data_IF_390737729896
#
_entry.id   IF_390737729896
#
_cell.length_a   1.000
_cell.length_b   1.000
_cell.length_c   1.000
_cell.angle_alpha   90.00
_cell.angle_beta   90.00
_cell.angle_gamma   90.00
#
_symmetry.space_group_name_H-M   'P 1'
#
loop_
_entity.id
_entity.type
_entity.pdbx_description
1 polymer ?
#
# COMPACT_ATOMS: atom_id res chain seq x y z
N UNK A 1 16.25 -14.78 21.91
CA UNK A 1 17.42 -13.78 21.71
C UNK A 1 16.60 -12.41 22.25
N UNK A 2 16.65 -12.10 23.36
CA UNK A 2 15.93 -10.90 24.11
C UNK A 2 16.79 -9.57 23.31
N UNK A 3 16.39 -8.36 22.46
CA UNK A 3 17.09 -7.78 22.02
C UNK A 3 17.22 -6.39 23.22
N UNK A 4 18.26 -6.56 23.88
CA UNK A 4 18.60 -5.14 24.77
C UNK A 4 18.29 -3.85 24.31
N UNK A 5 17.06 -3.37 24.29
CA UNK A 5 17.21 -1.63 24.15
C UNK A 5 17.85 -1.20 25.49
N UNK A 6 18.90 -0.91 25.56
CA UNK A 6 19.56 0.17 26.82
C UNK A 6 18.31 1.05 27.59
N UNK A 7 17.80 0.83 28.74
CA UNK A 7 17.11 1.62 28.89
C UNK A 7 17.15 3.05 28.97
N UNK A 8 18.02 4.08 28.32
CA UNK A 8 18.60 5.23 28.58
C UNK A 8 17.68 5.99 28.48
N UNK A 9 16.18 5.79 27.50
CA UNK A 9 15.89 6.78 26.63
C UNK A 9 14.13 6.82 26.75
N UNK A 10 14.11 7.34 28.25
CA UNK A 10 12.55 7.21 28.39
C UNK A 10 11.55 8.42 27.34
N UNK A 11 10.41 8.27 27.80
CA UNK A 11 9.73 9.01 26.50
C UNK A 11 9.40 10.53 26.39
N UNK A 12 10.30 11.12 26.92
CA UNK A 12 10.57 12.87 27.55
C UNK A 12 11.55 12.61 26.68
N UNK A 13 12.74 12.41 26.32
CA UNK A 13 13.98 12.74 25.81
C UNK A 13 14.19 13.40 24.43
N UNK A 14 14.54 13.68 23.89
CA UNK A 14 15.04 13.79 22.32
C UNK A 14 15.90 12.94 22.18
N UNK A 15 15.62 11.59 21.10
CA UNK A 15 15.99 10.10 20.98
C UNK A 15 15.35 8.74 21.87
N UNK A 16 14.47 9.15 22.54
CA UNK A 16 13.23 8.03 22.66
C UNK A 16 13.47 6.81 21.93
N UNK A 17 13.03 5.81 22.51
CA UNK A 17 12.00 4.21 21.88
C UNK A 17 11.95 4.83 19.99
N UNK A 18 10.87 6.30 20.16
CA UNK A 18 10.37 6.53 19.22
C UNK A 18 11.33 6.67 17.46
N UNK A 19 12.66 7.00 18.25
CA UNK A 19 13.62 7.35 17.07
C UNK A 19 14.06 6.03 16.58
N UNK A 20 14.12 4.91 17.23
CA UNK A 20 14.64 3.57 16.50
C UNK A 20 13.19 2.69 15.59
N UNK A 21 11.97 3.34 16.27
CA UNK A 21 10.52 2.80 15.15
C UNK A 21 10.65 3.13 14.02
N UNK A 22 10.76 4.82 13.64
CA UNK A 22 11.01 5.66 12.98
C UNK A 22 12.12 5.24 12.30
N UNK A 23 13.04 5.44 12.60
CA UNK A 23 14.28 4.93 11.39
C UNK A 23 14.31 3.75 11.12
N UNK A 24 13.42 2.68 11.97
CA UNK A 24 13.28 1.35 10.91
C UNK A 24 12.24 1.18 9.86
N UNK A 25 11.13 2.25 10.02
CA UNK A 25 9.74 2.66 9.22
C UNK A 25 10.56 3.31 7.84
N UNK A 26 11.40 4.65 7.95
CA UNK A 26 12.30 5.40 6.88
C UNK A 26 13.31 4.09 6.37
N UNK A 27 13.94 3.36 6.71
CA UNK A 27 14.82 2.31 6.15
C UNK A 27 14.39 1.57 5.39
N UNK A 28 13.28 1.04 5.79
CA UNK A 28 12.16 -0.01 4.75
C UNK A 28 11.81 1.45 3.64
N UNK A 29 10.95 2.17 4.22
CA UNK A 29 10.71 3.25 3.31
C UNK A 29 11.58 3.15 1.65
N UNK A 30 12.75 3.35 2.04
CA UNK A 30 14.08 4.01 1.23
C UNK A 30 14.23 2.75 0.62
N UNK A 31 14.53 1.89 1.07
CA UNK A 31 14.70 0.60 0.59
C UNK A 31 14.03 -0.27 -0.54
N UNK A 32 12.64 -0.08 0.04
CA UNK A 32 11.98 -0.82 -1.33
C UNK A 32 11.68 0.52 -2.10
N UNK A 33 12.26 1.66 -2.02
CA UNK A 33 12.09 2.40 -3.43
C UNK A 33 13.50 2.19 -4.67
N UNK A 34 14.03 1.08 -3.59
CA UNK A 34 15.52 1.70 -4.52
C UNK A 34 15.63 -0.65 -5.08
N UNK A 35 14.89 -0.84 -4.18
CA UNK A 35 14.94 -2.57 -4.49
C UNK A 35 13.77 -2.97 -5.78
N UNK A 36 14.26 -3.57 -7.00
CA UNK A 36 13.32 -4.04 -7.36
C UNK A 36 12.19 -5.03 -6.62
N UNK A 37 11.23 -5.21 -7.44
CA UNK A 37 10.27 -5.59 -6.98
C UNK A 37 10.36 -7.21 -6.29
N UNK A 38 11.23 -8.11 -7.09
CA UNK A 38 11.35 -9.51 -7.19
C UNK A 38 12.54 -9.18 -5.63
N UNK A 39 12.97 -8.41 -4.89
CA UNK A 39 13.35 -8.44 -4.14
C UNK A 39 12.64 -8.22 -2.75
N UNK A 40 11.43 -7.82 -2.88
CA UNK A 40 10.63 -7.06 -1.32
C UNK A 40 10.35 -8.43 -1.11
N UNK A 41 10.31 -9.51 -1.22
CA UNK A 41 9.58 -11.06 -0.19
C UNK A 41 10.50 -10.68 0.60
N UNK A 42 11.67 -10.34 1.15
CA UNK A 42 12.77 -10.46 2.14
C UNK A 42 12.01 -9.48 3.28
N UNK A 43 11.70 -8.05 2.45
CA UNK A 43 11.50 -6.95 3.43
C UNK A 43 9.76 -7.46 4.15
N UNK A 44 9.11 -7.91 3.43
CA UNK A 44 7.85 -8.15 3.26
C UNK A 44 7.69 -9.38 4.73
N UNK A 45 8.71 -10.48 4.53
CA UNK A 45 8.80 -11.51 5.11
C UNK A 45 9.46 -11.03 6.91
N UNK A 46 10.35 -9.60 6.17
CA UNK A 46 10.79 -8.84 7.83
C UNK A 46 10.13 -8.44 8.76
N UNK A 47 8.83 -7.79 7.72
CA UNK A 47 8.14 -6.78 8.88
C UNK A 47 7.12 -7.36 9.72
N UNK A 48 6.64 -8.47 9.62
CA UNK A 48 5.61 -9.53 10.68
C UNK A 48 6.58 -9.65 11.56
N UNK A 49 8.16 -9.88 11.50
CA UNK A 49 8.70 -10.70 12.56
C UNK A 49 9.16 -9.61 14.17
N UNK A 50 8.76 -8.18 13.84
CA UNK A 50 9.02 -7.41 14.73
C UNK A 50 7.32 -7.67 15.83
N UNK A 51 6.50 -7.50 14.99
CA UNK A 51 5.13 -7.67 15.52
C UNK A 51 5.39 -9.17 16.62
N UNK A 52 6.13 -10.06 16.36
CA UNK A 52 5.98 -11.20 16.96
C UNK A 52 7.05 -10.86 18.69
N UNK A 53 7.38 -10.03 18.57
CA UNK A 53 7.96 -9.86 19.63
C UNK A 53 7.64 -8.40 20.82
N UNK A 54 7.46 -8.93 21.86
CA UNK A 54 6.79 -7.70 22.96
C UNK A 54 8.19 -6.84 23.38
N UNK A 55 8.66 -6.02 23.10
CA UNK A 55 9.50 -5.01 23.66
C UNK A 55 9.31 -4.68 25.14
N UNK A 56 9.77 -5.11 26.10
CA UNK A 56 9.19 -4.42 27.14
C UNK A 56 10.09 -3.58 28.14
N UNK A 57 10.15 -2.28 29.11
CA UNK A 57 10.81 -1.85 29.67
C UNK A 57 10.97 -2.55 31.02
N UNK A 58 12.78 -2.76 31.02
CA UNK A 58 12.93 -3.52 32.09
C UNK A 58 12.69 -3.41 33.65
N UNK A 59 12.42 -1.69 34.02
CA UNK A 59 12.42 -1.23 34.93
C UNK A 59 10.54 -1.39 35.48
N UNK A 60 9.92 -1.65 34.65
CA UNK A 60 8.53 -1.79 34.98
C UNK A 60 7.62 -3.40 34.26
N UNK A 61 8.83 -3.84 33.53
CA UNK A 61 8.17 -4.97 32.64
C UNK A 61 7.01 -4.55 32.03
N UNK A 62 6.47 -3.53 31.88
CA UNK A 62 5.94 -3.00 30.82
C UNK A 62 5.75 -3.00 29.53
N UNK A 63 4.22 -3.27 28.45
CA UNK A 63 5.09 -2.80 27.14
C UNK A 63 5.72 -1.52 26.99
N UNK A 64 6.78 -1.75 25.93
CA UNK A 64 7.10 -0.02 25.03
C UNK A 64 6.16 0.44 24.20
N UNK A 65 5.95 1.69 24.87
CA UNK A 65 5.07 2.36 23.87
C UNK A 65 5.52 3.88 23.08
N UNK A 66 5.00 3.73 21.49
CA UNK A 66 5.40 5.28 21.56
C UNK A 66 3.92 5.61 20.71
N UNK A 67 3.87 6.85 21.44
CA UNK A 67 2.40 7.73 20.68
C UNK A 67 1.31 7.34 21.85
N UNK A 68 1.08 6.30 22.08
CA UNK A 68 0.07 5.22 23.09
C UNK A 68 0.05 4.13 21.98
N UNK A 69 0.83 3.66 21.24
CA UNK A 69 0.71 2.66 20.84
C UNK A 69 2.00 1.63 20.63
N UNK A 70 1.86 0.23 20.98
CA UNK A 70 2.84 -0.62 21.55
C UNK A 70 3.62 -0.84 20.46
N UNK A 71 5.23 -1.01 20.73
CA UNK A 71 6.22 -0.63 19.72
C UNK A 71 6.08 -2.53 19.15
N UNK A 72 6.41 -1.89 17.95
CA UNK A 72 6.34 -3.79 17.17
C UNK A 72 5.49 -4.40 16.90
N UNK A 73 4.03 -4.10 17.84
CA UNK A 73 2.81 -4.55 17.56
C UNK A 73 2.10 -3.92 16.47
N UNK A 74 1.88 -2.50 16.91
CA UNK A 74 1.10 -1.67 16.32
C UNK A 74 2.01 -0.81 15.53
N UNK A 75 3.17 -1.15 14.92
CA UNK A 75 4.41 -0.26 14.44
C UNK A 75 3.68 1.08 14.14
N UNK A 76 3.77 1.89 15.38
CA UNK A 76 3.48 3.44 15.53
C UNK A 76 4.54 4.07 14.30
N UNK A 77 5.13 4.24 14.02
CA UNK A 77 5.89 5.17 12.91
C UNK A 77 5.67 4.52 11.60
N UNK A 78 5.12 3.41 11.65
CA UNK A 78 5.38 2.66 10.05
C UNK A 78 4.09 3.17 8.82
N UNK A 79 2.81 3.64 9.78
CA UNK A 79 1.80 4.21 9.17
C UNK A 79 2.00 5.41 8.36
N UNK A 80 2.80 6.65 9.34
CA UNK A 80 2.99 7.88 9.10
C UNK A 80 4.06 7.97 7.81
N UNK A 81 5.09 7.27 8.38
CA UNK A 81 6.27 7.09 7.18
C UNK A 81 5.70 6.96 5.83
N UNK A 82 4.97 5.59 5.67
CA UNK A 82 5.00 5.36 4.86
C UNK A 82 3.72 6.08 4.06
N UNK A 83 2.75 7.21 4.61
CA UNK A 83 2.04 7.75 4.07
C UNK A 83 2.42 8.98 3.61
N UNK A 84 3.44 9.41 4.12
CA UNK A 84 4.46 10.89 3.97
C UNK A 84 5.42 10.18 2.46
N UNK A 85 5.97 9.12 2.56
CA UNK A 85 7.12 8.61 1.52
C UNK A 85 6.00 8.44 0.11
N UNK A 86 4.60 7.80 0.35
CA UNK A 86 3.81 7.73 -0.80
C UNK A 86 3.65 8.98 -1.40
N UNK A 87 3.00 9.62 -0.86
CA UNK A 87 2.63 11.75 -1.18
C UNK A 87 4.12 11.69 -2.01
N UNK A 88 4.93 11.40 -1.39
CA UNK A 88 6.62 11.80 -2.12
C UNK A 88 6.56 11.75 -3.41
N UNK A 89 5.86 10.50 -4.23
CA UNK A 89 5.68 10.59 -5.66
C UNK A 89 7.18 10.28 -5.71
N UNK A 90 8.29 8.97 -5.41
CA UNK A 90 9.33 9.16 -5.63
C UNK A 90 10.44 10.21 -5.29
N UNK A 91 10.08 11.38 -4.47
CA UNK A 91 11.58 12.29 -3.74
C UNK A 91 10.87 13.37 -4.18
N UNK A 92 10.15 14.09 -5.25
CA UNK A 92 9.69 15.28 -6.20
C UNK A 92 8.68 15.53 -6.21
N UNK A 93 7.39 14.93 -5.46
CA UNK A 93 6.23 15.65 -5.27
C UNK A 93 5.18 15.93 -6.71
N UNK A 94 5.96 15.56 -7.70
CA UNK A 94 5.40 15.39 -8.95
C UNK A 94 3.97 14.59 -9.25
N UNK A 95 3.26 14.75 -9.80
CA UNK A 95 2.18 13.96 -10.64
C UNK A 95 2.59 12.22 -10.87
N UNK A 96 2.21 11.54 -10.37
CA UNK A 96 2.65 10.30 -10.76
C UNK A 96 1.45 9.95 -12.22
N UNK A 97 0.90 10.69 -13.15
CA UNK A 97 0.50 10.90 -14.10
C UNK A 97 0.99 11.57 -15.16
N UNK A 98 2.00 11.73 -14.60
CA UNK A 98 2.76 12.97 -15.62
C UNK A 98 3.85 11.64 -16.69
N UNK A 99 3.69 12.01 -17.94
CA UNK A 99 4.40 11.11 -18.57
C UNK A 99 5.71 11.38 -18.94
N UNK A 100 6.42 12.65 -18.76
CA UNK A 100 7.52 13.35 -18.77
C UNK A 100 8.18 12.89 -17.28
N UNK A 101 7.38 12.31 -16.48
CA UNK A 101 8.44 11.99 -15.37
C UNK A 101 9.69 11.64 -15.49
N UNK A 102 10.59 11.63 -14.70
CA UNK A 102 12.19 10.75 -14.91
C UNK A 102 12.19 9.40 -14.76
N UNK A 103 12.50 8.91 -15.21
CA UNK A 103 12.61 7.44 -15.11
C UNK A 103 12.75 6.56 -13.55
N UNK A 104 13.94 7.41 -12.54
CA UNK A 104 13.92 6.80 -11.62
C UNK A 104 13.15 7.11 -10.71
N UNK A 105 12.18 8.00 -10.77
CA UNK A 105 10.93 8.88 -9.81
C UNK A 105 10.23 7.98 -10.19
N UNK A 106 9.79 7.31 -11.47
CA UNK A 106 8.62 6.57 -11.19
C UNK A 106 8.89 5.03 -11.13
N UNK A 107 10.41 4.46 -10.97
CA UNK A 107 10.79 3.43 -10.66
C UNK A 107 10.67 3.34 -9.11
N UNK A 108 11.30 4.46 -8.04
CA UNK A 108 10.80 4.88 -6.85
C UNK A 108 9.57 4.44 -6.58
N UNK A 109 8.58 5.23 -7.06
CA UNK A 109 7.08 5.05 -6.65
C UNK A 109 6.30 3.52 -7.39
N UNK A 110 6.53 3.33 -8.51
CA UNK A 110 6.32 1.94 -8.60
C UNK A 110 6.45 0.64 -7.69
N UNK A 111 8.02 1.15 -7.22
CA UNK A 111 8.53 -0.35 -6.45
C UNK A 111 8.24 -0.08 -5.01
N UNK A 112 7.86 1.14 -4.64
CA UNK A 112 6.98 1.48 -3.41
C UNK A 112 5.50 0.70 -3.01
N UNK A 113 4.84 0.77 -4.66
CA UNK A 113 3.36 0.52 -4.62
C UNK A 113 3.74 -1.18 -4.76
N UNK A 114 4.36 -1.52 -5.16
CA UNK A 114 4.79 -3.07 -5.41
C UNK A 114 4.91 -4.10 -4.09
N UNK A 115 6.01 -3.43 -3.23
CA UNK A 115 6.07 -3.94 -1.57
C UNK A 115 4.80 -3.34 -1.09
N UNK A 116 4.03 -1.93 -1.12
CA UNK A 116 2.64 -2.11 -0.32
C UNK A 116 1.58 -3.35 -0.74
N UNK A 117 1.88 -3.59 -1.80
CA UNK A 117 1.35 -4.37 -2.31
C UNK A 117 1.47 -5.96 -1.89
N UNK A 118 2.49 -6.57 -2.03
CA UNK A 118 2.93 -7.19 -1.40
C UNK A 118 2.69 -8.12 0.46
N UNK A 119 2.89 -6.55 0.87
CA UNK A 119 2.84 -6.67 2.22
C UNK A 119 1.18 -6.59 2.61
N UNK A 120 0.52 -6.00 2.04
CA UNK A 120 -0.79 -6.12 2.41
C UNK A 120 -1.37 -7.59 1.91
N UNK A 121 -1.53 -8.24 0.75
CA UNK A 121 -1.03 -9.43 0.57
C UNK A 121 -0.30 -10.30 1.78
N UNK A 122 0.39 -10.30 2.39
CA UNK A 122 0.73 -10.94 3.30
C UNK A 122 0.32 -10.56 5.05
N UNK A 123 -0.30 -9.32 4.83
CA UNK A 123 -1.08 -8.94 6.22
C UNK A 123 -2.28 -10.14 6.32
N UNK A 124 -1.73 -10.45 7.37
CA UNK A 124 -3.04 -11.30 8.38
C UNK A 124 -4.37 -9.92 9.06
N UNK A 125 -5.41 -9.96 7.96
CA UNK A 125 -6.69 -9.55 8.10
C UNK A 125 -7.79 -10.84 8.60
N UNK A 126 -8.47 -9.92 9.87
CA UNK A 126 -9.73 -10.15 10.11
C UNK A 126 -10.40 -9.33 9.61
N UNK A 127 -11.79 -10.03 9.09
CA UNK A 127 -12.76 -9.58 8.21
C UNK A 127 -14.14 -9.77 9.55
N UNK A 128 -13.93 -8.76 10.74
CA UNK A 128 -15.13 -8.83 11.67
C UNK A 128 -16.45 -8.97 11.11
N UNK A 129 -17.33 -9.38 11.68
CA UNK A 129 -18.79 -9.32 11.46
C UNK A 129 -19.12 -8.03 11.79
N UNK A 130 -20.41 -7.35 10.90
CA UNK A 130 -21.17 -6.21 10.82
C UNK A 130 -21.13 -5.19 12.23
N UNK A 131 -20.88 -5.64 13.68
CA UNK A 131 -21.24 -5.15 14.73
C UNK A 131 -20.24 -5.48 15.56
N UNK A 132 -18.39 -5.58 15.00
CA UNK A 132 -17.50 -5.57 15.82
C UNK A 132 -16.72 -4.89 14.79
N UNK A 133 -15.69 -3.69 15.74
CA UNK A 133 -14.62 -2.91 15.87
C UNK A 133 -13.73 -3.61 14.68
N UNK A 134 -13.58 -2.57 13.35
CA UNK A 134 -12.63 -2.97 12.21
C UNK A 134 -11.32 -2.74 12.93
N UNK A 135 -10.57 -3.56 13.55
CA UNK A 135 -9.10 -2.78 13.63
C UNK A 135 -8.47 -3.63 12.35
N UNK A 136 -8.01 -2.44 11.44
CA UNK A 136 -7.13 -2.54 10.11
C UNK A 136 -5.73 -2.90 10.92
N UNK A 137 -5.16 -4.00 10.68
CA UNK A 137 -3.83 -4.75 10.34
C UNK A 137 -2.90 -3.51 9.94
N UNK A 138 -1.86 -2.94 10.57
CA UNK A 138 -0.84 -1.58 10.23
C UNK A 138 -0.25 -2.14 9.02
N UNK A 139 -0.11 -3.16 8.52
CA UNK A 139 0.33 -3.98 7.27
C UNK A 139 -0.57 -4.03 6.03
N UNK A 140 -1.89 -3.65 6.69
CA UNK A 140 -2.67 -3.39 5.61
C UNK A 140 -2.63 -2.22 4.55
N UNK A 141 -2.51 -2.19 3.58
CA UNK A 141 -2.19 -0.80 2.52
C UNK A 141 -3.12 -0.70 1.94
N UNK A 142 -3.67 -1.27 1.92
CA UNK A 142 -5.42 -1.93 0.80
C UNK A 142 -5.78 -0.20 0.06
N UNK A 143 -5.75 0.56 1.27
CA UNK A 143 -6.12 2.31 0.66
C UNK A 143 -5.40 2.43 0.07
N UNK A 144 -4.20 2.32 -0.25
CA UNK A 144 -3.38 3.05 -1.11
C UNK A 144 -3.12 2.48 -2.61
N UNK A 145 -3.87 1.31 -2.62
CA UNK A 145 -4.34 0.81 -4.01
C UNK A 145 -5.39 1.15 -4.21
N UNK A 146 -6.64 1.74 -3.92
CA UNK A 146 -7.57 2.84 -4.36
C UNK A 146 -7.27 3.85 -4.96
N UNK A 147 -6.08 4.46 -4.06
CA UNK A 147 -6.00 5.99 -4.30
C UNK A 147 -4.84 5.53 -5.64
N UNK A 148 -4.01 4.62 -5.74
CA UNK A 148 -3.22 4.14 -7.81
C UNK A 148 -4.59 4.03 -8.50
N UNK A 149 -5.53 3.41 -8.00
CA UNK A 149 -7.10 3.09 -9.10
C UNK A 149 -7.37 4.30 -9.13
N UNK A 150 -7.72 5.14 -8.40
CA UNK A 150 -8.18 6.04 -9.02
C UNK A 150 -7.36 7.47 -9.70
N UNK A 151 -6.07 7.24 -9.21
CA UNK A 151 -5.45 8.03 -10.35
C UNK A 151 -5.22 7.35 -11.83
N UNK A 152 -4.79 6.00 -11.74
CA UNK A 152 -5.10 6.07 -13.28
C UNK A 152 -5.98 5.26 -14.30
N UNK A 153 -7.27 5.04 -13.47
CA UNK A 153 -8.10 4.53 -13.86
C UNK A 153 -9.49 5.20 -13.73
N UNK A 154 -9.01 5.77 -12.40
CA UNK A 154 -10.82 6.94 -12.50
C UNK A 154 -10.65 8.14 -12.76
N UNK A 155 -9.66 8.93 -13.31
CA UNK A 155 -8.61 10.11 -13.68
C UNK A 155 -9.76 10.60 -14.98
N UNK A 156 -9.53 11.88 -14.73
CA UNK A 156 -10.52 12.94 -16.00
C UNK A 156 -9.76 12.42 -17.30
N UNK A 157 -8.79 11.95 -17.33
CA UNK A 157 -7.71 11.55 -18.01
C UNK A 157 -7.70 9.97 -18.62
N UNK A 158 -8.40 9.72 -19.53
CA UNK A 158 -8.56 8.35 -20.24
C UNK A 158 -7.47 7.57 -19.74
N UNK A 159 -7.82 6.10 -19.10
CA UNK A 159 -7.07 5.23 -19.16
C UNK A 159 -6.08 5.16 -20.32
N UNK A 160 -6.30 5.12 -21.97
CA UNK A 160 -5.65 4.83 -22.75
C UNK A 160 -4.81 5.99 -23.16
N UNK A 161 -4.18 7.24 -22.56
CA UNK A 161 -3.86 8.24 -22.38
C UNK A 161 -2.93 7.62 -21.53
N UNK A 162 -2.77 7.07 -20.33
CA UNK A 162 -2.06 6.85 -18.78
C UNK A 162 -1.28 5.71 -18.82
N UNK A 163 -1.34 4.86 -20.13
CA UNK A 163 -0.53 3.40 -20.21
C UNK A 163 0.91 3.51 -19.77
N UNK A 164 1.47 4.60 -20.16
CA UNK A 164 3.03 4.62 -19.57
C UNK A 164 3.57 5.70 -18.66
N UNK A 165 2.40 5.66 -17.73
CA UNK A 165 2.58 6.88 -16.29
C UNK A 165 3.03 5.82 -15.34
N UNK A 166 3.78 6.32 -14.46
CA UNK A 166 3.92 5.85 -13.05
C UNK A 166 2.72 5.25 -12.35
N UNK A 167 2.00 6.06 -12.43
CA UNK A 167 0.28 5.82 -12.13
C UNK A 167 -0.22 4.59 -12.35
N UNK A 168 -0.22 3.84 -13.71
CA UNK A 168 -0.83 3.24 -14.44
C UNK A 168 0.27 2.00 -13.94
N UNK A 169 1.33 2.29 -13.73
CA UNK A 169 2.51 1.02 -13.71
C UNK A 169 2.07 0.75 -12.03
N UNK A 170 1.69 1.71 -11.34
CA UNK A 170 1.39 0.89 -9.38
C UNK A 170 -0.09 0.30 -9.31
N UNK A 171 -0.77 0.80 -10.53
CA UNK A 171 -2.32 0.18 -10.12
C UNK A 171 -1.67 -1.87 -11.12
N UNK A 172 -1.19 -1.32 -12.12
CA UNK A 172 -0.72 -3.28 -12.26
C UNK A 172 0.26 -3.63 -11.26
N UNK A 173 0.95 -3.18 -10.78
CA UNK A 173 1.23 -4.04 -9.80
C UNK A 173 0.65 -4.34 -8.58
N UNK A 174 -0.37 -3.65 -7.70
CA UNK A 174 -1.61 -3.61 -7.22
C UNK A 174 -2.12 -5.15 -7.34
N UNK A 175 -2.62 -5.42 -8.72
CA UNK A 175 -3.18 -6.28 -9.10
C UNK A 175 -2.24 -7.24 -9.52
N UNK A 176 -1.20 -7.51 -9.84
CA UNK A 176 -0.25 -8.56 -9.50
C UNK A 176 0.29 -8.98 -8.43
N UNK A 177 0.68 -7.84 -7.73
CA UNK A 177 0.94 -8.55 -6.31
C UNK A 177 -0.07 -8.69 -5.47
N UNK A 178 -1.20 -8.55 -5.07
CA UNK A 178 -2.56 -8.53 -4.32
C UNK A 178 -3.58 -8.81 -4.69
N UNK A 179 -3.77 -9.33 -5.72
CA UNK A 179 -5.10 -9.04 -6.86
C UNK A 179 -6.15 -10.13 -5.54
N UNK A 180 -5.71 -11.30 -4.66
CA UNK A 180 -6.53 -12.32 -3.73
C UNK A 180 -6.97 -11.22 -2.74
N UNK A 181 -5.93 -10.35 -2.03
CA UNK A 181 -6.33 -9.44 -0.80
C UNK A 181 -7.37 -8.54 -1.16
N UNK A 182 -7.16 -8.00 -2.31
CA UNK A 182 -8.16 -6.67 -2.69
C UNK A 182 -9.63 -7.34 -3.23
N UNK A 183 -9.57 -8.43 -4.17
CA UNK A 183 -11.20 -9.17 -3.91
C UNK A 183 -11.40 -9.78 -2.82
N UNK A 184 -10.95 -10.04 -1.81
CA UNK A 184 -11.12 -10.60 -0.73
C UNK A 184 -11.75 -9.02 0.45
N UNK A 185 -11.11 -7.99 -0.11
CA UNK A 185 -12.34 -6.58 0.21
C UNK A 185 -13.40 -6.15 -0.25
N UNK A 186 -13.05 -7.10 -1.54
CA UNK A 186 -14.44 -6.79 -2.62
C UNK A 186 -15.81 -7.31 -1.97
N UNK A 187 -15.61 -8.68 -1.28
CA UNK A 187 -16.60 -9.69 -0.93
C UNK A 187 -16.76 -9.48 0.17
N UNK A 188 -16.18 -8.67 1.81
CA UNK A 188 -16.35 -8.79 2.24
C UNK A 188 -16.96 -6.64 3.18
N UNK A 189 -17.27 -6.27 1.52
CA UNK A 189 -17.96 -5.05 1.57
C UNK A 189 -16.98 -3.79 2.17
N UNK A 190 -15.40 -3.69 1.79
CA UNK A 190 -14.47 -3.34 2.60
C UNK A 190 -14.81 -1.93 2.39
N UNK A 191 -15.42 -0.71 3.78
CA UNK A 191 -15.44 0.47 3.17
C UNK A 191 -14.52 1.47 4.12
N UNK A 192 -14.46 2.70 3.83
CA UNK A 192 -13.36 3.57 4.28
C UNK A 192 -14.37 5.00 4.86
N UNK A 193 -13.80 5.67 6.03
CA UNK A 193 -14.19 6.90 6.81
C UNK A 193 -14.11 7.57 5.12
N UNK A 194 -15.27 8.75 4.69
CA UNK A 194 -15.06 9.85 4.14
C UNK A 194 -13.65 10.79 3.79
N UNK A 195 -13.48 10.84 4.87
CA UNK A 195 -11.63 11.44 5.37
C UNK A 195 -10.36 10.53 5.18
N UNK A 196 -10.47 9.51 4.47
CA UNK A 196 -9.42 8.55 4.16
C UNK A 196 -9.34 8.63 2.36
N UNK A 197 -10.40 9.44 1.87
CA UNK A 197 -10.26 9.72 0.19
C UNK A 197 -10.50 8.31 -0.81
N UNK A 198 -11.48 7.28 -0.32
CA UNK A 198 -11.01 6.37 -0.78
C UNK A 198 -12.95 6.06 -1.55
N UNK A 199 -13.53 7.32 -1.88
CA UNK A 199 -14.63 8.05 -3.13
C UNK A 199 -14.11 7.71 -4.36
N UNK A 200 -15.05 7.67 -5.22
CA UNK A 200 -14.93 7.36 -7.02
C UNK A 200 -14.04 8.59 -7.29
N UNK A 201 -13.51 8.20 -8.17
CA UNK A 201 -12.24 9.37 -8.65
C UNK A 201 -13.56 10.50 -10.03
N UNK A 202 -12.38 11.14 -10.56
CA UNK A 202 -13.31 11.86 -11.39
C UNK A 202 -14.01 11.62 -12.70
N UNK A 203 -13.60 10.98 -13.22
CA UNK A 203 -14.08 10.08 -14.30
C UNK A 203 -16.15 9.24 -13.69
N UNK A 204 -15.62 8.96 -12.73
CA UNK A 204 -16.61 8.17 -12.03
C UNK A 204 -17.95 9.03 -10.82
N UNK A 205 -17.64 10.75 -10.97
CA UNK A 205 -18.35 11.25 -10.19
C UNK A 205 -19.58 11.09 -9.25
N UNK A 206 -20.55 10.18 -10.14
CA UNK A 206 -21.96 9.89 -10.08
C UNK A 206 -21.90 8.38 -9.14
N UNK A 207 -20.66 7.63 -8.82
CA UNK A 207 -20.75 6.26 -7.91
C UNK A 207 -20.24 7.26 -7.13
N UNK A 208 -21.06 6.58 -6.14
CA UNK A 208 -21.29 6.41 -4.72
C UNK A 208 -19.84 5.59 -3.78
N UNK A 209 -19.20 5.27 -4.57
CA UNK A 209 -18.20 4.54 -3.75
C UNK A 209 -17.49 4.61 -2.13
N UNK A 210 -17.42 4.04 -1.45
CA UNK A 210 -16.29 4.23 -0.27
C UNK A 210 -15.38 3.26 0.25
N UNK A 211 -15.16 2.36 -1.26
CA UNK A 211 -14.49 1.62 -0.76
C UNK A 211 -14.32 0.45 -2.02
N UNK A 212 -14.20 -0.91 -1.54
CA UNK A 212 -14.48 -1.98 -2.70
C UNK A 212 -15.52 -2.61 -2.50
N UNK A 213 -16.05 -2.46 -3.93
CA UNK A 213 -16.95 -2.80 -4.27
C UNK A 213 -17.02 -3.72 -5.90
N UNK A 214 -18.02 -4.72 -6.12
CA UNK A 214 -18.08 -5.69 -7.61
C UNK A 214 -18.09 -4.96 -8.24
N UNK A 215 -18.92 -3.97 -8.39
CA UNK A 215 -19.42 -2.49 -9.56
C UNK A 215 -17.98 -2.05 -10.19
N UNK A 216 -17.03 -1.50 -8.73
CA UNK A 216 -15.42 -0.89 -9.57
C UNK A 216 -14.57 -1.45 -9.51
N UNK A 217 -14.79 -2.86 -9.34
CA UNK A 217 -13.53 -4.30 -9.63
C UNK A 217 -14.12 -3.87 -11.45
N UNK A 218 -15.07 -3.69 -11.71
CA UNK A 218 -15.21 -4.21 -13.48
C UNK A 218 -15.37 -3.22 -14.16
N UNK A 219 -15.47 -1.84 -12.96
CA UNK A 219 -14.86 -0.57 -13.91
C UNK A 219 -13.31 -0.24 -14.32
N UNK A 220 -12.78 -1.26 -13.28
CA UNK A 220 -10.92 -1.33 -12.94
C UNK A 220 -10.75 -2.15 -14.24
N UNK A 221 -11.08 -3.00 -14.41
CA UNK A 221 -11.14 -3.78 -15.37
C UNK A 221 -11.17 -4.06 -16.73
N UNK A 222 -12.51 -3.28 -17.09
CA UNK A 222 -12.54 -2.05 -18.68
C UNK A 222 -11.39 -1.03 -18.42
N UNK A 223 -11.32 -0.47 -17.38
CA UNK A 223 -10.23 0.63 -17.55
C UNK A 223 -8.75 0.36 -18.10
N UNK A 224 -8.00 -0.95 -17.56
CA UNK A 224 -7.03 -1.67 -17.58
C UNK A 224 -7.44 -2.04 -19.34
N UNK A 225 -8.52 -3.07 -19.94
CA UNK A 225 -8.14 -3.16 -21.39
C UNK A 225 -8.31 -1.83 -22.48
N UNK A 226 -8.92 -1.14 -21.99
CA UNK A 226 -9.12 0.36 -22.66
C UNK A 226 -7.64 0.60 -22.89
N UNK A 227 -6.73 0.85 -21.08
CA UNK A 227 -5.21 1.18 -21.38
C UNK A 227 -4.37 0.36 -22.55
N UNK A 228 -4.83 -1.07 -22.18
CA UNK A 228 -4.51 -1.78 -22.54
C UNK A 228 -4.28 -2.04 -24.56
N UNK A 229 -5.44 -1.32 -25.13
CA UNK A 229 -5.57 -1.37 -26.41
C UNK A 229 -4.80 -0.52 -26.89
N UNK A 230 -4.20 0.77 -26.13
CA UNK A 230 -3.82 1.78 -26.94
C UNK A 230 -2.44 1.73 -26.44
N UNK A 231 -1.99 0.68 -25.21
CA UNK A 231 -0.31 0.85 -24.99
C UNK A 231 0.48 0.40 -26.30
N UNK A 232 1.57 1.38 -26.74
CA UNK A 232 2.46 1.02 -27.42
C UNK A 232 3.84 0.71 -26.59
N UNK A 233 4.40 1.06 -25.76
CA UNK A 233 5.29 0.77 -25.05
C UNK A 233 5.09 -1.26 -24.51
N UNK A 234 5.93 -1.85 -24.99
CA UNK A 234 5.90 -3.32 -24.89
C UNK A 234 5.91 -4.00 -23.75
N UNK A 235 6.74 -3.19 -22.65
CA UNK A 235 6.95 -3.36 -21.30
C UNK A 235 6.06 -3.22 -20.38
N UNK A 236 5.27 -1.90 -20.53
CA UNK A 236 3.68 -1.32 -19.96
C UNK A 236 2.74 -2.22 -20.52
N UNK A 237 2.55 -3.01 -21.87
CA UNK A 237 1.60 -3.30 -22.17
C UNK A 237 1.49 -4.65 -21.53
N UNK A 238 2.83 -5.36 -21.12
CA UNK A 238 2.92 -6.89 -20.55
C UNK A 238 2.49 -6.67 -19.37
N UNK A 239 2.65 -5.33 -18.59
CA UNK A 239 2.45 -5.20 -17.28
C UNK A 239 0.77 -5.22 -17.17
N UNK A 240 0.34 -4.38 -17.89
CA UNK A 240 -1.36 -4.62 -17.59
C UNK A 240 -1.83 -5.68 -18.17
N UNK A 241 -1.03 -6.58 -19.46
CA UNK A 241 -2.26 -8.09 -19.15
C UNK A 241 -1.88 -8.79 -17.99
N UNK A 242 -0.78 -8.61 -17.62
CA UNK A 242 -0.36 -9.82 -16.16
C UNK A 242 -1.44 -9.28 -14.97
N UNK A 243 -1.54 -7.54 -15.01
CA UNK A 243 -2.87 -7.28 -14.26
C UNK A 243 -4.39 -7.64 -14.56
N UNK A 244 -4.30 -7.79 -15.68
CA UNK A 244 -5.42 -8.42 -16.17
C UNK A 244 -5.50 -9.90 -15.88
N UNK A 245 -5.10 -10.53 -15.90
CA UNK A 245 -5.44 -11.51 -15.65
C UNK A 245 -5.08 -12.15 -14.24
N UNK A 246 -4.40 -11.26 -13.59
CA UNK A 246 -4.44 -11.45 -11.80
C UNK A 246 -5.64 -11.00 -11.47
N UNK A 247 -6.14 -9.63 -11.99
CA UNK A 247 -7.69 -9.74 -11.71
C UNK A 247 -8.73 -10.52 -12.04
N UNK A 248 -8.44 -10.93 -13.02
CA UNK A 248 -9.96 -12.19 -13.40
C UNK A 248 -9.54 -13.39 -12.79
N UNK A 249 -8.54 -13.65 -12.50
CA UNK A 249 -7.99 -14.78 -11.70
C UNK A 249 -8.70 -14.97 -10.16
N UNK A 250 -8.28 -13.39 -9.28
CA UNK A 250 -8.80 -12.98 -8.31
C UNK A 250 -10.47 -13.30 -8.08
N UNK A 251 -11.13 -13.24 -9.37
CA UNK A 251 -12.65 -13.65 -9.54
C UNK A 251 -12.87 -15.01 -9.04
N UNK A 252 -12.25 -15.77 -10.00
CA UNK A 252 -12.65 -17.22 -10.10
C UNK A 252 -11.83 -18.22 -9.26
N UNK A 253 -11.12 -18.15 -8.31
CA UNK A 253 -10.41 -18.84 -7.47
C UNK A 253 -11.68 -19.30 -6.22
N UNK A 254 -12.58 -19.04 -6.29
CA UNK A 254 -13.81 -19.08 -5.30
C UNK A 254 -14.96 -19.50 -5.32
#
# INVERSE_FOLDING_TARGET
MTMSALSIHGPNKHGGIGLPDYNVSLAVMELTQRLEPSKHTKLVEFIPHPQKQVAVDLSTNEPLRVQGDTLWIDMPSFGYTELETWHEFGGDYKDPCDTTLESKQRDRWANLNAFLAHLTQAADIHYPPADEEVRASPLDKSLRAIWSMVMALENERPPASLGDTAAMEAACRWFIYAAKRLWANVLNSRTYPKVSGAGSGKRYKEEIWAGYTRDRWGFWDDALEEARAKCQDEWMWKLIDDALVSLRRGMVNQ
#
